data_IF_603276905384
#
_entry.id   IF_603276905384
#
_cell.length_a   1.000
_cell.length_b   1.000
_cell.length_c   1.000
_cell.angle_alpha   90.00
_cell.angle_beta   90.00
_cell.angle_gamma   90.00
#
_symmetry.space_group_name_H-M   'P 1'
#
loop_
_entity.id
_entity.type
_entity.pdbx_description
1 polymer ?
#
# COMPACT_ATOMS: atom_id res chain seq x y z
N UNK A 1 2.30 21.88 -19.96
CA UNK A 1 3.68 20.99 -21.00
C UNK A 1 4.39 20.36 -20.60
N UNK A 2 4.70 19.26 -20.35
CA UNK A 2 5.69 18.13 -20.24
C UNK A 2 6.36 17.53 -21.07
N UNK A 3 7.65 17.86 -21.34
CA UNK A 3 8.45 17.82 -22.55
C UNK A 3 8.81 16.16 -22.37
N UNK A 4 8.36 15.86 -23.63
CA UNK A 4 8.94 14.12 -23.99
C UNK A 4 10.08 14.02 -24.19
N UNK A 5 10.75 13.40 -23.35
CA UNK A 5 12.26 12.98 -23.34
C UNK A 5 12.31 11.43 -24.67
N UNK A 6 12.38 12.07 -25.38
CA UNK A 6 12.48 10.57 -26.91
C UNK A 6 14.11 10.72 -27.47
N UNK A 7 14.50 9.71 -26.22
CA UNK A 7 15.93 9.00 -27.06
C UNK A 7 15.90 8.14 -27.88
N UNK A 8 15.61 8.74 -29.41
CA UNK A 8 16.28 7.50 -30.40
C UNK A 8 17.78 6.67 -30.40
N UNK A 9 17.30 5.34 -29.96
CA UNK A 9 18.51 4.68 -30.08
C UNK A 9 17.46 2.96 -29.61
N UNK A 10 18.09 1.94 -30.12
CA UNK A 10 16.93 0.58 -30.09
C UNK A 10 16.72 0.49 -29.08
N UNK A 11 14.76 0.24 -29.28
CA UNK A 11 14.07 0.18 -28.43
C UNK A 11 13.94 -0.67 -27.60
N UNK A 12 14.41 -0.37 -26.01
CA UNK A 12 13.94 -0.97 -25.18
C UNK A 12 12.27 -1.11 -25.20
N UNK A 13 11.74 -2.33 -24.55
CA UNK A 13 10.48 -2.12 -24.68
C UNK A 13 10.17 -2.00 -23.23
N UNK A 14 10.01 -1.03 -22.91
CA UNK A 14 9.60 -0.15 -21.58
C UNK A 14 8.27 -0.60 -22.11
N UNK A 15 7.83 -1.64 -20.58
CA UNK A 15 6.18 -1.64 -19.80
C UNK A 15 5.76 -0.45 -19.74
N UNK A 16 4.77 0.20 -20.40
CA UNK A 16 4.75 1.73 -19.62
C UNK A 16 3.36 1.28 -18.58
N UNK A 17 3.42 1.84 -17.89
CA UNK A 17 2.40 1.67 -17.00
C UNK A 17 1.35 2.95 -16.84
N UNK A 18 0.09 2.12 -16.68
CA UNK A 18 -1.03 3.32 -16.84
C UNK A 18 -1.65 3.53 -15.97
N UNK A 19 -1.89 4.75 -15.55
CA UNK A 19 -2.58 5.29 -14.41
C UNK A 19 -3.57 5.92 -14.88
N UNK A 20 -5.11 5.52 -14.62
CA UNK A 20 -6.36 6.19 -14.80
C UNK A 20 -6.35 7.62 -13.81
N UNK A 21 -6.33 8.54 -13.85
CA UNK A 21 -6.76 10.23 -13.19
C UNK A 21 -7.78 10.37 -12.70
N UNK A 22 -8.60 9.23 -11.93
CA UNK A 22 -10.17 9.06 -11.36
C UNK A 22 -10.82 10.78 -11.78
N UNK A 23 -10.49 11.77 -10.98
CA UNK A 23 -10.80 13.17 -10.99
C UNK A 23 -10.84 13.77 -12.63
N UNK A 24 -10.00 13.30 -13.37
CA UNK A 24 -9.85 14.15 -15.04
C UNK A 24 -10.55 12.66 -15.77
N UNK A 25 -10.85 11.56 -15.75
CA UNK A 25 -10.72 10.17 -16.08
C UNK A 25 -9.51 10.05 -17.63
N UNK A 26 -8.31 11.12 -17.35
CA UNK A 26 -7.80 10.81 -18.32
C UNK A 26 -6.36 9.90 -17.93
N UNK A 27 -5.84 9.12 -18.76
CA UNK A 27 -4.96 7.54 -18.78
C UNK A 27 -3.71 8.55 -19.13
N UNK A 28 -2.65 8.55 -17.79
CA UNK A 28 -1.41 9.02 -17.59
C UNK A 28 -0.59 7.54 -18.20
N UNK A 29 0.06 7.52 -19.08
CA UNK A 29 1.12 6.68 -19.49
C UNK A 29 2.66 7.02 -18.98
N UNK A 30 3.10 5.87 -18.30
CA UNK A 30 4.69 6.67 -17.81
C UNK A 30 5.20 5.57 -17.57
N UNK A 31 6.44 5.76 -17.70
CA UNK A 31 7.69 4.58 -17.48
C UNK A 31 8.04 4.31 -16.31
N UNK A 32 7.62 3.57 -15.28
CA UNK A 32 8.17 3.42 -13.71
C UNK A 32 9.22 2.70 -14.20
N UNK A 33 10.65 3.27 -13.81
CA UNK A 33 11.75 1.88 -13.79
C UNK A 33 11.75 1.25 -12.28
N UNK A 34 12.06 -0.12 -13.61
CA UNK A 34 11.90 -1.14 -12.20
C UNK A 34 10.37 -1.80 -12.02
N UNK A 35 9.27 -1.53 -12.70
CA UNK A 35 8.19 -1.67 -12.34
C UNK A 35 7.79 -2.81 -14.19
N UNK A 36 8.89 -2.89 -14.35
CA UNK A 36 8.76 -4.14 -15.73
C UNK A 36 8.83 -5.67 -15.60
N UNK A 37 8.77 -5.70 -14.34
CA UNK A 37 9.10 -7.12 -14.24
C UNK A 37 10.26 -7.55 -14.56
N UNK A 38 11.00 -6.98 -15.04
CA UNK A 38 12.63 -7.63 -15.27
C UNK A 38 13.22 -6.92 -14.11
N UNK A 39 13.44 -5.46 -13.35
CA UNK A 39 13.68 -5.28 -12.28
C UNK A 39 13.72 -5.69 -10.77
N UNK A 40 12.49 -6.53 -10.65
CA UNK A 40 13.19 -7.41 -9.23
C UNK A 40 12.50 -6.71 -8.60
N UNK A 41 11.33 -5.60 -8.80
CA UNK A 41 10.68 -4.72 -8.01
C UNK A 41 9.02 -5.50 -8.25
N UNK A 42 8.20 -5.71 -6.99
CA UNK A 42 7.13 -5.63 -7.55
C UNK A 42 5.94 -4.65 -6.91
N UNK A 43 5.29 -4.36 -7.34
CA UNK A 43 4.43 -3.41 -6.81
C UNK A 43 3.38 -4.25 -5.53
N UNK A 44 3.11 -4.21 -4.19
CA UNK A 44 2.63 -4.76 -3.39
C UNK A 44 0.92 -3.96 -3.54
N UNK A 45 1.16 -2.80 -3.00
CA UNK A 45 0.29 -1.76 -2.71
C UNK A 45 0.23 -0.61 -3.46
N UNK A 46 -1.11 -0.02 -3.30
CA UNK A 46 -1.50 1.72 -3.77
C UNK A 46 -1.64 2.00 -2.89
N UNK A 47 -1.64 3.13 -1.84
CA UNK A 47 -2.15 4.33 -1.35
C UNK A 47 -3.67 4.68 -1.84
N UNK A 48 -4.29 5.77 -1.40
CA UNK A 48 -5.60 6.11 -1.89
C UNK A 48 -5.18 7.74 -2.42
N UNK A 49 -3.81 8.25 -2.29
CA UNK A 49 -2.98 9.37 -2.49
C UNK A 49 -2.42 9.05 -3.93
N UNK A 50 -2.59 7.79 -4.10
CA UNK A 50 -1.51 7.11 -5.80
C UNK A 50 -0.45 6.94 -5.36
N UNK A 51 0.56 6.97 -4.17
CA UNK A 51 1.77 6.60 -4.03
C UNK A 51 1.75 4.76 -4.09
N UNK A 52 2.87 4.61 -4.22
CA UNK A 52 3.23 3.07 -4.88
C UNK A 52 3.94 2.48 -3.99
N UNK A 53 3.65 1.08 -3.25
CA UNK A 53 4.20 0.87 -2.22
C UNK A 53 5.27 -0.36 -3.31
N UNK A 54 6.23 -0.56 -3.25
CA UNK A 54 7.50 -1.65 -3.55
C UNK A 54 8.08 -2.58 -3.16
N UNK A 55 8.44 -3.35 -3.34
CA UNK A 55 9.01 -4.14 -2.78
C UNK A 55 10.16 -5.48 -3.94
N UNK A 56 11.36 -5.22 -3.59
CA UNK A 56 12.84 -5.45 -4.44
C UNK A 56 12.87 -6.84 -3.76
N UNK A 57 12.58 -7.72 -4.79
CA UNK A 57 12.51 -9.23 -4.61
C UNK A 57 13.98 -9.64 -4.26
N UNK A 58 15.23 -9.22 -4.86
CA UNK A 58 16.34 -9.32 -3.97
C UNK A 58 17.14 -9.06 -2.79
N UNK A 59 16.33 -8.03 -2.55
CA UNK A 59 16.78 -7.20 -1.24
C UNK A 59 15.84 -7.45 -0.22
N UNK A 60 14.59 -8.06 -0.20
CA UNK A 60 13.75 -7.60 0.28
C UNK A 60 13.48 -5.88 1.04
N UNK A 61 14.16 -5.18 0.53
CA UNK A 61 13.84 -3.70 0.44
C UNK A 61 12.64 -3.39 0.30
N UNK A 62 11.75 -2.54 1.03
CA UNK A 62 10.27 -1.79 0.98
C UNK A 62 10.95 -0.45 0.23
N UNK A 63 10.27 0.32 -0.47
CA UNK A 63 9.69 1.81 -0.48
C UNK A 63 8.44 2.27 -1.24
N UNK A 64 8.16 3.73 -0.75
CA UNK A 64 7.34 4.40 -1.58
C UNK A 64 8.22 4.90 -2.44
N UNK A 65 7.17 5.00 -3.48
CA UNK A 65 7.25 6.08 -5.21
C UNK A 65 6.11 6.48 -5.22
N UNK A 66 6.47 8.30 -5.50
CA UNK A 66 5.59 8.80 -5.94
C UNK A 66 5.78 8.47 -7.55
N UNK A 67 4.60 8.23 -8.23
CA UNK A 67 5.01 7.82 -9.65
C UNK A 67 5.01 9.29 -10.87
N UNK A 68 4.42 10.61 -10.18
CA UNK A 68 4.28 11.64 -11.11
C UNK A 68 6.18 12.12 -10.86
N UNK A 69 6.22 12.40 -9.85
CA UNK A 69 7.21 13.06 -8.94
C UNK A 69 8.90 12.05 -9.33
N UNK A 70 8.71 10.59 -9.22
CA UNK A 70 9.51 10.04 -9.12
C UNK A 70 10.26 10.05 -7.63
N UNK A 71 10.14 10.56 -6.42
CA UNK A 71 10.20 11.35 -5.49
C UNK A 71 10.14 9.50 -4.69
N UNK A 72 10.91 8.81 -3.43
CA UNK A 72 11.33 7.96 -3.01
C UNK A 72 11.72 8.04 -1.59
N UNK A 73 11.07 7.34 -0.88
CA UNK A 73 11.39 6.82 0.12
C UNK A 73 11.74 5.30 0.86
N UNK A 74 12.86 5.29 1.58
CA UNK A 74 12.75 3.49 2.16
C UNK A 74 12.32 3.44 3.12
N UNK A 75 11.64 2.21 3.33
CA UNK A 75 10.78 1.90 4.55
C UNK A 75 12.20 0.43 5.18
N UNK A 76 11.96 0.02 6.38
CA UNK A 76 12.58 -1.55 6.32
C UNK A 76 12.04 -2.20 5.46
N UNK A 77 12.96 -3.53 5.78
CA UNK A 77 12.55 -4.67 4.60
C UNK A 77 12.00 -5.19 5.60
N UNK A 78 11.04 -6.61 4.23
CA UNK A 78 9.72 -6.99 5.14
C UNK A 78 10.13 -8.06 5.63
N UNK A 79 11.57 -8.79 6.25
CA UNK A 79 12.31 -9.41 7.31
C UNK A 79 11.70 -8.84 8.44
N UNK A 80 11.66 -7.86 8.93
CA UNK A 80 11.52 -7.32 10.36
C UNK A 80 9.72 -7.67 10.45
N UNK A 81 8.84 -7.73 9.41
CA UNK A 81 7.60 -7.86 9.69
C UNK A 81 6.65 -9.67 9.32
N UNK A 82 7.57 -10.22 8.64
CA UNK A 82 6.91 -11.36 8.00
C UNK A 82 8.29 -12.17 8.31
N UNK A 83 7.74 -13.50 8.66
CA UNK A 83 8.89 -14.80 8.53
C UNK A 83 9.01 -15.29 6.39
N UNK A 84 9.70 -15.91 6.86
CA UNK A 84 10.58 -15.53 5.49
C UNK A 84 9.51 -16.79 4.71
N UNK A 85 8.69 -17.82 4.96
CA UNK A 85 7.96 -18.86 4.63
C UNK A 85 6.64 -18.06 4.21
N UNK A 86 6.41 -16.85 5.11
CA UNK A 86 4.88 -16.32 4.65
C UNK A 86 5.21 -15.64 3.74
N UNK A 87 6.29 -14.92 3.38
CA UNK A 87 6.51 -13.72 2.45
C UNK A 87 6.75 -14.21 1.00
N UNK A 88 7.18 -15.79 0.81
CA UNK A 88 7.32 -16.27 0.41
C UNK A 88 6.21 -16.87 -0.38
N UNK A 89 5.27 -17.03 0.58
CA UNK A 89 3.28 -17.13 -0.14
C UNK A 89 2.63 -16.21 -0.51
N UNK A 90 3.16 -14.73 0.00
CA UNK A 90 2.51 -13.28 -0.20
C UNK A 90 3.04 -13.01 -1.26
N UNK A 91 4.47 -12.74 -1.61
CA UNK A 91 4.83 -11.72 -2.46
C UNK A 91 4.59 -11.92 -4.02
N UNK A 92 4.51 -13.61 -4.02
CA UNK A 92 3.76 -14.46 -5.27
C UNK A 92 2.91 -13.90 -5.62
N UNK A 93 2.01 -13.87 -4.48
CA UNK A 93 0.75 -13.11 -5.05
C UNK A 93 0.00 -14.49 -4.97
N UNK A 94 0.11 -15.42 -4.80
CA UNK A 94 -0.21 -16.96 -5.04
C UNK A 94 -2.10 -16.90 -4.78
N UNK A 95 -2.86 -17.75 -5.48
CA UNK A 95 -3.64 -17.94 -5.09
C UNK A 95 -4.00 -18.36 -4.28
N UNK A 96 -5.17 -17.47 -3.43
CA UNK A 96 -5.84 -17.55 -2.21
C UNK A 96 -4.68 -16.55 -1.46
N UNK A 97 -3.82 -15.83 -1.78
CA UNK A 97 -3.23 -14.66 -0.58
C UNK A 97 -4.33 -13.75 -0.66
N UNK A 98 -4.78 -12.83 0.51
CA UNK A 98 -5.56 -11.76 0.52
C UNK A 98 -5.01 -10.70 -0.10
N UNK A 99 -6.01 -9.79 -0.23
CA UNK A 99 -5.46 -8.51 -0.76
C UNK A 99 -4.37 -7.50 0.28
N UNK A 100 -3.46 -7.04 -0.79
CA UNK A 100 -2.48 -6.38 -0.07
C UNK A 100 -2.90 -5.18 -0.21
N UNK A 101 -2.60 -4.34 0.99
CA UNK A 101 -3.19 -2.67 1.07
C UNK A 101 -2.52 -2.03 1.69
N UNK A 102 -2.12 -0.62 1.66
CA UNK A 102 -1.27 0.13 1.82
C UNK A 102 -1.78 1.26 2.11
N UNK A 103 -1.65 2.19 3.56
CA UNK A 103 -2.11 3.51 3.30
C UNK A 103 -0.94 4.53 4.04
N UNK A 104 -1.30 5.43 4.01
CA UNK A 104 -0.64 6.42 4.90
C UNK A 104 -1.33 6.99 6.05
N UNK A 105 -0.99 7.46 7.29
CA UNK A 105 -1.24 7.78 8.59
C UNK A 105 -1.12 9.86 7.92
N UNK A 106 -1.72 10.33 9.19
CA UNK A 106 -1.45 11.86 8.72
C UNK A 106 -0.05 12.78 9.09
N UNK A 107 0.59 11.46 10.22
CA UNK A 107 2.21 11.82 10.09
C UNK A 107 3.41 11.07 9.25
N UNK A 108 2.66 10.78 8.00
CA UNK A 108 3.43 9.74 6.80
C UNK A 108 4.15 8.65 7.61
N UNK A 109 3.24 7.93 8.26
CA UNK A 109 3.58 6.31 7.89
C UNK A 109 3.48 5.73 7.83
N UNK A 110 3.59 5.13 7.26
CA UNK A 110 2.95 3.77 6.26
C UNK A 110 2.45 2.32 6.50
N UNK A 111 1.38 2.19 6.64
CA UNK A 111 0.45 1.09 7.49
C UNK A 111 0.87 0.03 6.01
N UNK A 112 0.80 -0.89 6.19
CA UNK A 112 0.33 -2.46 5.04
C UNK A 112 -0.58 -3.39 5.66
N UNK A 113 -1.17 -3.58 5.17
CA UNK A 113 -2.22 -4.58 4.85
C UNK A 113 -1.75 -5.76 4.70
N UNK A 114 -0.64 -6.87 5.02
CA UNK A 114 -0.31 -8.37 3.90
C UNK A 114 -1.91 -9.15 4.39
N UNK A 115 -3.12 -9.80 3.98
CA UNK A 115 -4.25 -9.86 4.36
C UNK A 115 -4.29 -11.49 3.62
N UNK A 116 -5.00 -12.34 4.52
CA UNK A 116 -5.27 -13.30 3.98
C UNK A 116 -4.75 -14.65 4.78
N UNK A 117 -5.17 -16.24 5.11
CA UNK A 117 -4.64 -17.00 5.86
C UNK A 117 -5.03 -16.75 7.37
N UNK A 118 -5.84 -16.69 7.85
CA UNK A 118 -6.32 -16.67 9.43
C UNK A 118 -5.21 -15.52 10.46
N UNK A 119 -4.14 -15.32 9.65
CA UNK A 119 -3.46 -14.83 11.03
C UNK A 119 -3.11 -13.15 10.36
N UNK A 120 -3.22 -12.31 11.46
CA UNK A 120 -3.38 -10.58 10.91
C UNK A 120 -1.70 -10.02 10.97
N UNK A 121 -1.30 -9.78 9.66
CA UNK A 121 -0.23 -9.26 9.34
C UNK A 121 -0.29 -7.72 9.11
N UNK A 122 -0.49 -6.83 9.83
CA UNK A 122 -0.10 -5.11 9.50
C UNK A 122 1.25 -4.75 9.91
N UNK A 123 1.87 -4.24 9.55
CA UNK A 123 2.88 -3.15 9.93
C UNK A 123 3.14 -1.74 10.11
N UNK A 124 3.02 -1.05 10.36
CA UNK A 124 3.33 0.27 10.13
C UNK A 124 4.90 0.71 10.13
N UNK A 125 5.69 1.76 9.86
CA UNK A 125 6.44 2.25 9.82
C UNK A 125 7.13 3.46 9.10
N UNK A 126 8.01 4.20 9.60
CA UNK A 126 8.05 5.66 8.59
C UNK A 126 9.37 5.15 7.60
N UNK A 127 9.34 6.42 6.64
CA UNK A 127 10.55 6.69 6.45
C UNK A 127 11.85 7.05 7.43
N UNK A 128 13.02 5.84 7.01
CA UNK A 128 14.03 6.24 8.29
C UNK A 128 14.35 4.97 9.00
N UNK A 129 12.81 4.76 9.45
CA UNK A 129 13.01 3.68 10.51
C UNK A 129 13.92 2.37 10.46
N UNK A 130 14.28 1.49 11.43
CA UNK A 130 14.90 0.49 11.07
C UNK A 130 14.19 -1.02 10.93
N UNK A 131 13.32 -0.89 11.64
CA UNK A 131 12.22 -2.06 12.07
C UNK A 131 10.24 -1.39 11.63
N UNK A 132 9.88 -2.13 10.78
CA UNK A 132 8.56 -2.13 10.94
C UNK A 132 7.46 -2.53 12.47
N UNK A 133 7.00 -2.06 12.98
CA UNK A 133 5.92 -1.90 14.12
C UNK A 133 4.96 -2.80 13.63
N UNK A 134 4.69 -3.74 14.57
CA UNK A 134 3.57 -4.55 14.11
C UNK A 134 2.37 -4.06 14.74
N UNK A 135 1.17 -3.65 13.81
CA UNK A 135 -0.06 -3.60 14.96
C UNK A 135 -0.98 -4.42 14.74
N UNK A 136 -1.12 -4.69 16.71
CA UNK A 136 -2.03 -5.79 17.12
C UNK A 136 -3.29 -5.29 17.33
N UNK A 137 -4.03 -6.17 17.55
CA UNK A 137 -5.58 -6.49 16.33
C UNK A 137 -6.18 -7.88 17.14
N UNK A 138 -7.06 -7.74 18.25
CA UNK A 138 -7.89 -8.87 18.62
C UNK A 138 -8.94 -9.33 17.87
N UNK A 139 -9.29 -9.00 16.54
CA UNK A 139 -10.28 -9.24 15.59
C UNK A 139 -9.94 -9.76 14.34
N UNK A 140 -10.47 -10.62 13.87
CA UNK A 140 -9.98 -11.13 12.78
C UNK A 140 -10.20 -10.15 11.57
N UNK A 141 -9.45 -9.34 11.16
CA UNK A 141 -9.92 -8.31 9.42
C UNK A 141 -10.27 -8.89 8.59
N UNK A 142 -11.25 -7.99 7.66
CA UNK A 142 -12.24 -8.37 6.72
C UNK A 142 -11.09 -7.45 5.16
N UNK A 143 -10.79 -7.58 4.71
CA UNK A 143 -10.58 -6.79 3.69
C UNK A 143 -8.55 -5.59 3.77
N UNK A 144 -9.04 -4.94 2.61
CA UNK A 144 -7.90 -3.72 2.58
C UNK A 144 -7.54 -2.75 3.77
N UNK A 145 -6.76 -2.33 4.27
CA UNK A 145 -6.95 -0.96 5.03
C UNK A 145 -7.30 0.08 3.81
N UNK A 146 -7.59 1.48 4.19
CA UNK A 146 -8.48 2.58 3.92
C UNK A 146 -7.65 3.92 4.82
N UNK A 147 -7.58 4.63 4.12
CA UNK A 147 -7.49 6.26 4.78
C UNK A 147 -8.81 7.02 4.70
N UNK A 148 -9.31 7.52 5.93
CA UNK A 148 -10.37 8.86 5.66
C UNK A 148 -9.98 9.78 6.72
N UNK A 149 -9.86 11.43 6.47
CA UNK A 149 -9.82 11.84 7.38
C UNK A 149 -8.90 12.10 7.97
N UNK A 150 -7.23 11.57 7.31
CA UNK A 150 -6.71 11.33 8.09
C UNK A 150 -6.19 10.32 8.92
N UNK A 151 -6.98 9.16 9.28
CA UNK A 151 -6.93 8.40 9.50
C UNK A 151 -7.12 6.98 9.16
N UNK A 152 -6.41 5.54 9.35
CA UNK A 152 -6.40 4.30 8.79
C UNK A 152 -7.26 3.71 9.40
N UNK A 153 -8.01 3.13 8.74
CA UNK A 153 -9.05 2.02 8.87
C UNK A 153 -8.92 0.91 8.15
N UNK A 154 -9.75 -0.08 8.63
CA UNK A 154 -10.24 -1.39 8.55
C UNK A 154 -11.28 -2.06 8.85
N UNK A 155 -11.89 -3.56 8.51
CA UNK A 155 -12.99 -4.02 8.87
C UNK A 155 -12.67 -5.12 9.45
N UNK A 156 -13.12 -5.57 10.38
CA UNK A 156 -13.64 -6.70 10.48
C UNK A 156 -14.39 -7.53 9.76
N UNK A 157 -13.72 -8.68 9.53
CA UNK A 157 -14.17 -10.17 8.82
C UNK A 157 -15.42 -10.55 9.22
N UNK A 158 -16.54 -10.64 8.43
CA UNK A 158 -18.22 -11.38 8.79
C UNK A 158 -18.66 -10.46 8.40
N UNK A 159 -20.22 -10.72 8.42
CA UNK A 159 -21.19 -9.68 7.88
C UNK A 159 -21.66 -8.44 8.42
N UNK A 160 -21.54 -8.18 10.05
CA UNK A 160 -21.17 -7.36 10.44
C UNK A 160 -20.58 -5.76 9.80
N UNK A 161 -19.04 -6.48 9.49
CA UNK A 161 -17.84 -5.10 8.89
C UNK A 161 -17.83 -4.45 9.97
N UNK A 162 -17.61 -4.35 11.23
CA UNK A 162 -17.59 -2.90 11.85
C UNK A 162 -16.05 -2.43 11.84
N UNK A 163 -16.16 -1.23 11.73
CA UNK A 163 -14.74 -0.59 10.86
C UNK A 163 -13.92 -0.28 12.41
N UNK A 164 -12.75 -1.07 11.86
CA UNK A 164 -11.47 -0.36 13.25
C UNK A 164 -10.94 0.86 12.35
N UNK A 165 -10.37 1.61 13.78
CA UNK A 165 -9.54 2.48 13.39
C UNK A 165 -8.13 2.48 14.22
N UNK A 166 -6.51 2.77 13.30
CA UNK A 166 -5.58 2.58 13.99
C UNK A 166 -5.41 3.72 14.43
N UNK A 167 -4.85 3.32 16.11
CA UNK A 167 -4.54 4.31 16.85
C UNK A 167 -2.87 3.94 17.32
N UNK A 168 -2.02 4.84 16.88
CA UNK A 168 -0.87 5.56 17.36
C UNK A 168 -0.71 6.45 18.08
N UNK A 169 0.38 5.86 19.65
CA UNK A 169 1.13 6.70 20.58
C UNK A 169 2.23 6.62 20.81
N UNK A 170 2.76 7.58 21.38
CA UNK A 170 4.18 6.89 21.67
C UNK A 170 4.33 6.46 23.13
N UNK A 171 3.09 6.24 23.85
CA UNK A 171 3.27 5.39 24.71
C UNK A 171 2.58 3.94 24.78
N UNK A 172 1.98 3.97 23.58
CA UNK A 172 1.69 2.64 23.42
C UNK A 172 1.82 1.65 21.88
N UNK A 173 2.10 0.26 21.93
CA UNK A 173 2.11 0.13 20.58
C UNK A 173 0.91 0.45 20.27
N UNK A 174 1.11 0.70 18.62
CA UNK A 174 0.29 0.74 17.27
C UNK A 174 -1.16 -0.84 17.48
N UNK A 175 -2.73 -0.24 17.69
CA UNK A 175 -3.57 -1.05 17.22
C UNK A 175 -4.58 -0.58 16.89
N UNK A 176 -5.67 -1.78 16.37
CA UNK A 176 -6.68 -1.54 15.59
C UNK A 176 -7.86 -1.30 17.11
N UNK A 177 -8.60 -0.54 16.98
CA UNK A 177 -9.56 -0.19 17.78
C UNK A 177 -11.05 -0.17 17.54
N UNK A 178 -11.75 -0.53 17.97
CA UNK A 178 -13.24 -0.04 17.18
C UNK A 178 -13.35 1.11 16.90
N UNK A 179 -13.94 1.54 16.06
CA UNK A 179 -14.36 2.98 15.14
C UNK A 179 -15.89 3.40 15.66
N UNK A 180 -16.37 4.64 16.39
CA UNK A 180 -17.59 5.11 16.30
C UNK A 180 -18.21 5.68 15.06
N UNK A 181 -17.25 5.53 14.09
CA UNK A 181 -18.21 5.99 12.50
C UNK A 181 -18.89 4.82 12.09
N UNK A 182 -20.01 4.98 11.17
CA UNK A 182 -20.60 4.35 10.60
C UNK A 182 -19.72 3.67 9.57
N UNK A 183 -19.79 2.44 8.91
CA UNK A 183 -19.68 1.89 7.62
C UNK A 183 -19.89 3.00 6.45
N UNK A 184 -21.06 3.37 6.25
CA UNK A 184 -21.45 4.41 5.31
C UNK A 184 -20.84 5.54 5.41
N UNK A 185 -20.22 6.27 6.25
CA UNK A 185 -19.64 7.33 6.43
C UNK A 185 -18.26 6.89 5.37
N UNK A 186 -17.72 5.77 5.21
CA UNK A 186 -16.42 5.55 4.44
C UNK A 186 -17.23 5.77 2.97
N UNK A 187 -18.15 5.36 2.50
CA UNK A 187 -18.66 5.01 1.24
C UNK A 187 -18.56 6.01 0.25
N UNK A 188 -19.34 7.36 1.08
CA UNK A 188 -19.06 8.47 0.94
C UNK A 188 -17.87 9.52 0.67
N UNK A 189 -17.28 9.00 1.18
CA UNK A 189 -15.57 9.29 1.63
C UNK A 189 -14.94 8.64 0.63
N UNK A 190 -15.02 7.55 -0.15
CA UNK A 190 -14.09 6.78 -1.13
C UNK A 190 -14.29 7.65 -2.58
N UNK A 191 -15.52 8.45 -2.89
CA UNK A 191 -15.77 8.88 -4.29
C UNK A 191 -14.99 9.97 -4.23
N UNK A 192 -14.41 11.19 -3.43
CA UNK A 192 -13.09 12.19 -3.20
C UNK A 192 -12.26 11.62 -2.98
N UNK A 193 -12.05 10.58 -2.89
CA UNK A 193 -10.09 9.74 -3.00
C UNK A 193 -9.85 10.26 -4.72
N UNK A 194 -8.73 11.23 -5.35
CA UNK A 194 -8.07 10.94 -6.21
C UNK A 194 -7.11 9.73 -6.27
N UNK A 195 -7.99 8.40 -6.61
CA UNK A 195 -7.08 7.47 -6.98
C UNK A 195 -6.38 7.15 -7.86
N UNK A 196 -5.00 6.94 -8.75
CA UNK A 196 -4.31 6.45 -9.51
C UNK A 196 -4.33 5.10 -9.28
N UNK A 197 -5.06 4.52 -9.99
CA UNK A 197 -5.52 3.32 -10.44
C UNK A 197 -4.45 2.55 -11.50
N UNK A 198 -3.99 1.74 -11.37
CA UNK A 198 -3.53 0.95 -12.93
C UNK A 198 -4.32 0.29 -13.45
N UNK A 199 -4.20 0.92 -14.72
CA UNK A 199 -5.20 0.13 -15.65
C UNK A 199 -4.37 -1.42 -16.43
#
# INVERSE_FOLDING_TARGET
MLRDVVTRGKRPRYRYSRFLNIATHEQIRMTIRGLDGRGGRLQIACTCVGLLVLVNKRTNGVFVLNPITGARADLPPLGSLLSSNTRDFVLPRAPGAGPLSAELTSDSAVVINFGGGGYQRMGIARPGDEHWTKVECEHRIGGSVLSFAGDVYCFTAGPSRTPLVLETSPDNPPRLVKSDKHPDDFINGFNDAISLMLA
#
